data_IF_483157102726
#
_entry.id   IF_483157102726
#
_cell.length_a   1.000
_cell.length_b   1.000
_cell.length_c   1.000
_cell.angle_alpha   90.00
_cell.angle_beta   90.00
_cell.angle_gamma   90.00
#
_symmetry.space_group_name_H-M   'P 1'
#
loop_
_entity.id
_entity.type
_entity.pdbx_description
1 polymer ?
#
# COMPACT_ATOMS: atom_id res chain seq x y z
N UNK A 1 0.01 -26.39 -10.77
CA UNK A 1 -0.82 -25.79 -11.23
C UNK A 1 -2.31 -26.75 -11.30
N UNK A 2 -3.59 -25.86 -10.69
CA UNK A 2 -4.76 -26.49 -10.39
C UNK A 2 -5.48 -26.25 -11.50
N UNK A 3 -6.20 -27.46 -11.86
CA UNK A 3 -7.24 -27.06 -13.31
C UNK A 3 -8.14 -26.91 -12.98
N UNK A 4 -8.86 -25.90 -13.44
CA UNK A 4 -10.00 -25.72 -12.98
C UNK A 4 -11.20 -26.16 -14.35
N UNK A 5 -10.57 -26.77 -15.35
CA UNK A 5 -11.75 -27.42 -16.49
C UNK A 5 -12.47 -26.39 -17.66
N UNK A 6 -12.18 -25.03 -16.84
CA UNK A 6 -12.87 -23.86 -17.81
C UNK A 6 -12.12 -23.44 -19.04
N UNK A 7 -12.41 -23.51 -20.09
CA UNK A 7 -12.15 -23.64 -21.58
C UNK A 7 -12.63 -22.06 -22.03
N UNK A 8 -12.12 -21.15 -22.24
CA UNK A 8 -12.35 -20.04 -23.16
C UNK A 8 -11.80 -19.42 -24.48
N UNK A 9 -12.68 -18.99 -25.05
CA UNK A 9 -11.77 -18.30 -26.46
C UNK A 9 -11.53 -17.17 -26.77
N UNK A 10 -10.72 -17.01 -27.52
CA UNK A 10 -9.93 -14.98 -27.48
C UNK A 10 -10.59 -14.49 -28.40
N UNK A 11 -11.46 -13.69 -28.56
CA UNK A 11 -12.71 -12.88 -29.68
C UNK A 11 -11.92 -12.45 -30.80
N UNK A 12 -12.86 -11.63 -31.76
CA UNK A 12 -11.91 -11.45 -32.94
C UNK A 12 -11.15 -9.65 -32.75
N UNK A 13 -11.22 -9.52 -31.30
CA UNK A 13 -10.74 -7.96 -30.77
C UNK A 13 -9.44 -8.80 -29.79
N UNK A 14 -9.04 -10.31 -29.90
CA UNK A 14 -8.20 -10.47 -29.42
C UNK A 14 -8.18 -10.33 -27.27
N UNK A 15 -9.50 -10.16 -26.95
CA UNK A 15 -10.10 -10.40 -25.89
C UNK A 15 -10.55 -11.59 -25.04
N UNK A 16 -10.08 -11.91 -23.70
CA UNK A 16 -10.62 -12.94 -23.19
C UNK A 16 -10.97 -12.23 -22.10
N UNK A 17 -12.34 -13.23 -21.76
CA UNK A 17 -13.41 -12.85 -20.75
C UNK A 17 -12.98 -13.83 -19.72
N UNK A 18 -12.28 -13.33 -18.73
CA UNK A 18 -12.12 -14.15 -17.00
C UNK A 18 -13.45 -14.42 -16.76
N UNK A 19 -13.75 -16.10 -16.04
CA UNK A 19 -15.09 -16.38 -15.14
C UNK A 19 -15.41 -15.67 -14.34
N UNK A 20 -16.47 -15.28 -13.86
CA UNK A 20 -16.84 -14.71 -12.87
C UNK A 20 -16.44 -15.81 -11.60
N UNK A 21 -16.40 -16.87 -11.66
CA UNK A 21 -15.68 -18.13 -10.19
C UNK A 21 -13.98 -17.81 -10.71
N UNK A 22 -13.67 -17.94 -11.75
CA UNK A 22 -12.07 -17.57 -11.16
C UNK A 22 -11.82 -16.04 -10.59
N UNK A 23 -12.79 -15.32 -11.03
CA UNK A 23 -12.34 -13.61 -10.34
C UNK A 23 -12.42 -13.57 -9.22
N UNK A 24 -13.95 -14.53 -8.64
CA UNK A 24 -14.39 -14.66 -7.11
C UNK A 24 -12.90 -15.35 -6.07
N UNK A 25 -12.36 -16.65 -6.79
CA UNK A 25 -11.50 -17.17 -6.00
C UNK A 25 -10.58 -16.67 -5.80
N UNK A 26 -10.15 -15.85 -6.90
CA UNK A 26 -8.72 -14.63 -7.05
C UNK A 26 -8.85 -13.74 -5.95
N UNK A 27 -9.88 -13.06 -5.91
CA UNK A 27 -10.61 -11.81 -5.30
C UNK A 27 -10.18 -10.75 -6.42
N UNK A 28 -10.52 -11.10 -7.75
CA UNK A 28 -9.98 -10.28 -8.82
C UNK A 28 -11.76 -9.13 -9.10
N UNK A 29 -11.23 -8.17 -8.97
CA UNK A 29 -12.16 -6.79 -8.33
C UNK A 29 -12.64 -6.79 -9.95
N UNK A 30 -13.84 -5.30 -10.17
CA UNK A 30 -13.61 -4.42 -11.43
C UNK A 30 -12.54 -3.67 -11.58
N UNK A 31 -12.51 -3.41 -13.12
CA UNK A 31 -10.87 -2.83 -13.33
C UNK A 31 -9.64 -3.18 -12.84
N UNK A 32 -9.54 -4.47 -12.27
CA UNK A 32 -8.49 -4.37 -11.71
C UNK A 32 -7.67 -4.63 -12.36
N UNK A 33 -6.27 -4.20 -12.08
CA UNK A 33 -5.45 -4.34 -13.73
C UNK A 33 -4.65 -5.93 -13.34
N UNK A 34 -4.61 -6.83 -14.44
CA UNK A 34 -3.58 -7.73 -14.34
C UNK A 34 -2.51 -7.39 -15.28
N UNK A 35 -1.55 -8.15 -14.64
CA UNK A 35 -0.27 -8.72 -15.39
C UNK A 35 -0.23 -9.69 -16.01
N UNK A 36 0.36 -9.85 -17.65
CA UNK A 36 0.14 -11.20 -18.34
C UNK A 36 1.83 -11.55 -18.24
N UNK A 37 2.30 -12.69 -17.89
CA UNK A 37 3.34 -13.13 -18.08
C UNK A 37 3.54 -14.43 -19.38
N UNK A 38 4.19 -14.85 -19.95
CA UNK A 38 4.34 -16.15 -20.65
C UNK A 38 5.23 -17.05 -20.19
N UNK A 39 5.20 -18.39 -19.43
CA UNK A 39 5.56 -19.07 -19.37
C UNK A 39 5.41 -20.26 -20.03
N UNK A 40 6.40 -20.77 -20.63
CA UNK A 40 6.63 -21.57 -22.28
C UNK A 40 5.50 -21.03 -23.26
N UNK A 41 4.21 -22.15 -23.08
CA UNK A 41 3.60 -22.48 -24.00
C UNK A 41 1.79 -22.05 -22.93
N UNK A 42 2.29 -21.33 -21.27
CA UNK A 42 1.43 -20.92 -20.54
C UNK A 42 1.42 -19.47 -21.14
N UNK A 43 -0.60 -18.72 -20.61
CA UNK A 43 -0.15 -16.97 -20.72
C UNK A 43 -0.70 -17.33 -19.26
N UNK A 44 0.33 -16.79 -18.44
CA UNK A 44 -0.32 -16.41 -16.94
C UNK A 44 -0.55 -15.22 -16.62
N UNK A 45 -1.93 -14.96 -16.32
CA UNK A 45 -2.59 -13.66 -15.51
C UNK A 45 -2.07 -13.82 -14.12
N UNK A 46 -1.70 -13.02 -13.55
CA UNK A 46 -0.89 -12.45 -12.04
C UNK A 46 -2.01 -11.37 -11.82
N UNK A 47 -2.90 -10.62 -10.59
CA UNK A 47 -3.22 -9.46 -10.46
C UNK A 47 -1.89 -8.86 -10.36
N UNK A 48 -2.06 -7.72 -11.02
CA UNK A 48 -0.80 -6.42 -10.85
C UNK A 48 -0.36 -6.17 -9.39
N UNK A 49 0.18 -6.47 -8.89
CA UNK A 49 0.61 -6.13 -7.82
C UNK A 49 1.74 -4.88 -8.04
N UNK A 50 1.64 -3.81 -7.99
CA UNK A 50 2.54 -2.94 -8.16
C UNK A 50 4.04 -3.31 -7.03
N UNK A 51 5.13 -3.48 -7.54
CA UNK A 51 5.93 -3.86 -6.86
C UNK A 51 6.66 -2.31 -6.81
N UNK A 52 5.63 -2.35 -5.60
CA UNK A 52 6.11 -0.62 -4.77
C UNK A 52 7.58 -1.99 -3.80
N UNK A 53 8.49 -1.46 -4.46
CA UNK A 53 9.54 -1.69 -4.01
C UNK A 53 10.24 -1.90 -2.58
N UNK A 54 9.67 -2.62 -1.68
CA UNK A 54 9.85 -2.81 -0.74
C UNK A 54 10.73 -2.46 0.11
N UNK A 55 11.76 -2.60 -0.60
CA UNK A 55 13.35 -2.37 0.14
C UNK A 55 13.49 -0.89 0.20
N UNK A 56 12.97 -0.01 -0.96
CA UNK A 56 12.79 1.52 -1.49
C UNK A 56 12.25 1.57 -0.36
N UNK A 57 10.92 1.41 -0.01
CA UNK A 57 10.04 2.25 1.09
C UNK A 57 10.37 1.83 2.30
N UNK A 58 11.25 0.33 2.74
CA UNK A 58 12.13 0.22 4.33
C UNK A 58 13.10 1.50 4.35
N UNK A 59 13.44 1.87 3.32
CA UNK A 59 15.03 2.81 3.50
C UNK A 59 13.87 3.80 3.19
N UNK A 60 13.10 4.41 2.96
CA UNK A 60 12.02 5.60 3.24
C UNK A 60 11.73 5.73 4.64
N UNK A 61 11.37 4.58 5.21
CA UNK A 61 10.55 4.78 6.38
C UNK A 61 11.87 4.73 7.41
N UNK A 62 12.74 4.65 7.09
CA UNK A 62 14.32 4.63 7.78
C UNK A 62 14.52 6.06 8.06
N UNK A 63 14.49 6.68 7.16
CA UNK A 63 15.04 8.13 6.59
C UNK A 63 14.01 9.15 7.67
N UNK A 64 12.59 8.85 7.54
CA UNK A 64 11.84 9.39 7.91
C UNK A 64 11.91 9.42 9.41
N UNK A 65 12.16 8.33 10.00
CA UNK A 65 12.01 7.60 11.16
C UNK A 65 13.45 8.43 11.86
N UNK A 66 14.38 8.52 11.41
CA UNK A 66 15.61 9.23 11.69
C UNK A 66 15.30 10.00 11.50
N UNK A 67 14.82 11.31 10.93
CA UNK A 67 14.42 12.73 10.71
C UNK A 67 13.53 12.91 11.88
N UNK A 68 12.86 12.34 11.70
CA UNK A 68 11.81 12.55 12.99
C UNK A 68 11.92 12.18 14.36
N UNK A 69 12.98 11.20 14.45
CA UNK A 69 13.05 9.99 15.84
C UNK A 69 12.06 9.17 16.66
N UNK A 70 10.93 9.06 15.35
CA UNK A 70 9.63 8.81 15.49
C UNK A 70 9.77 7.04 15.29
N UNK A 71 8.45 6.17 15.65
CA UNK A 71 8.12 5.32 14.75
C UNK A 71 7.41 5.78 13.81
N UNK A 72 7.68 5.11 12.34
CA UNK A 72 7.07 5.26 10.85
C UNK A 72 6.31 3.93 10.41
N UNK A 73 5.32 3.86 9.96
CA UNK A 73 4.52 3.00 9.49
C UNK A 73 4.02 3.41 7.74
N UNK A 74 4.59 2.78 6.54
CA UNK A 74 4.17 3.25 5.55
C UNK A 74 3.21 1.54 5.16
N UNK A 75 1.52 1.92 4.82
CA UNK A 75 0.57 1.18 4.14
C UNK A 75 -0.36 1.43 3.38
N UNK A 76 -0.75 0.30 2.38
CA UNK A 76 -2.26 0.09 1.78
C UNK A 76 -3.12 -0.33 2.53
N UNK A 77 -4.36 0.13 2.69
CA UNK A 77 -5.89 -0.34 3.70
C UNK A 77 -5.38 -1.99 3.55
N UNK A 78 -4.88 -2.39 3.07
CA UNK A 78 -4.78 -3.98 3.41
C UNK A 78 -3.38 -5.03 3.53
N UNK A 79 -2.28 -3.75 3.47
CA UNK A 79 -1.20 -4.13 3.79
C UNK A 79 -0.07 -3.24 4.49
N UNK A 80 0.35 -3.46 5.54
CA UNK A 80 2.01 -3.02 6.07
C UNK A 80 2.83 -3.11 4.96
N UNK A 81 3.44 -2.09 4.00
CA UNK A 81 4.68 -1.97 2.99
C UNK A 81 5.91 -2.09 3.71
N UNK A 82 5.83 -0.76 4.43
CA UNK A 82 7.37 -1.23 5.09
C UNK A 82 6.91 -0.10 6.68
N UNK A 83 7.74 -0.46 7.70
CA UNK A 83 7.93 0.09 8.88
C UNK A 83 9.35 0.27 9.47
N UNK A 84 9.40 1.24 10.35
CA UNK A 84 11.11 1.66 10.95
C UNK A 84 10.81 2.48 12.37
N UNK A 85 11.93 1.93 13.52
CA UNK A 85 11.56 1.94 14.68
C UNK A 85 10.42 1.44 15.48
N UNK A 86 9.59 0.84 14.76
CA UNK A 86 8.59 -0.46 15.13
C UNK A 86 8.79 -1.76 14.72
N UNK A 87 8.43 -3.39 15.78
CA UNK A 87 8.24 -4.61 14.85
C UNK A 87 7.22 -4.47 14.08
N UNK A 88 7.21 -5.43 13.17
CA UNK A 88 6.12 -5.88 12.01
C UNK A 88 5.23 -6.25 13.18
N UNK A 89 5.29 -6.73 13.90
CA UNK A 89 4.22 -7.13 15.26
C UNK A 89 3.42 -5.97 15.95
N UNK A 90 4.01 -4.72 16.62
CA UNK A 90 3.56 -4.28 17.19
C UNK A 90 2.37 -2.90 15.99
N UNK A 91 3.44 -3.16 14.77
CA UNK A 91 2.70 -1.90 13.71
C UNK A 91 1.27 -2.40 12.95
N UNK A 92 0.95 -3.69 13.30
CA UNK A 92 -0.55 -4.27 13.01
C UNK A 92 -1.40 -4.30 14.14
N UNK A 93 -0.85 -3.44 15.00
CA UNK A 93 -2.36 -3.42 16.42
C UNK A 93 -2.16 -1.74 15.98
N UNK A 94 -1.51 -1.08 15.12
CA UNK A 94 -1.68 0.35 15.17
C UNK A 94 -3.07 0.85 14.21
N UNK A 95 -3.70 0.92 14.25
CA UNK A 95 -4.88 1.04 13.36
C UNK A 95 -4.70 1.44 11.84
N UNK A 96 -4.63 0.82 10.98
CA UNK A 96 -4.73 1.55 9.26
C UNK A 96 -6.03 1.70 9.06
N UNK A 97 -6.45 3.04 8.20
CA UNK A 97 -7.73 3.54 7.79
C UNK A 97 -7.77 2.65 6.60
N UNK A 98 -9.09 1.98 6.72
CA UNK A 98 -9.86 1.28 5.77
C UNK A 98 -9.69 1.77 4.50
N UNK A 99 -10.09 3.40 4.66
CA UNK A 99 -10.40 3.77 3.11
C UNK A 99 -9.45 4.61 3.56
N UNK A 100 -8.59 5.05 2.24
CA UNK A 100 -7.56 6.27 2.39
C UNK A 100 -7.99 7.71 1.18
N UNK A 101 -8.48 8.51 1.93
CA UNK A 101 -8.17 9.67 0.73
C UNK A 101 -7.17 10.45 0.85
N UNK A 102 -7.03 10.72 -0.29
CA UNK A 102 -6.16 11.63 -0.58
C UNK A 102 -6.35 13.28 -0.21
N UNK A 103 -5.93 13.62 1.24
CA UNK A 103 -6.48 14.45 2.17
C UNK A 103 -4.88 15.44 2.68
N UNK A 104 -5.16 16.78 2.40
CA UNK A 104 -4.35 16.86 3.54
C UNK A 104 -3.69 16.15 4.69
N UNK A 105 -2.25 16.33 5.63
CA UNK A 105 -2.27 15.25 6.63
C UNK A 105 -2.78 15.41 7.69
N UNK A 106 -3.24 15.17 8.68
CA UNK A 106 -4.22 15.20 9.77
C UNK A 106 -3.17 14.32 10.97
N UNK A 107 -3.97 14.38 11.56
CA UNK A 107 -3.18 14.01 13.00
C UNK A 107 -4.64 13.63 14.01
N UNK A 108 -4.41 12.23 14.70
CA UNK A 108 -4.94 11.89 15.44
C UNK A 108 -4.57 11.38 16.71
N UNK A 109 -5.39 11.41 17.68
CA UNK A 109 -4.99 11.18 19.30
C UNK A 109 -5.18 10.13 19.27
N UNK A 110 -4.76 9.28 20.86
CA UNK A 110 -4.95 8.18 21.09
C UNK A 110 -5.24 7.36 20.72
N UNK A 111 -4.36 6.85 19.20
CA UNK A 111 -4.65 5.71 18.55
C UNK A 111 -3.36 4.88 18.44
N UNK A 112 -3.50 3.45 19.16
CA UNK A 112 -2.71 2.24 18.95
C UNK A 112 -1.66 2.11 20.12
N UNK A 113 -2.19 2.98 21.32
CA UNK A 113 -1.25 3.02 22.12
C UNK A 113 -0.20 4.52 22.48
N UNK A 114 -0.22 5.06 21.01
CA UNK A 114 0.39 6.00 20.95
C UNK A 114 -0.80 7.64 20.83
N UNK A 115 0.01 8.86 21.82
CA UNK A 115 -0.45 10.12 22.26
C UNK A 115 -1.07 10.78 20.71
N UNK A 116 -0.47 10.81 19.87
CA UNK A 116 -0.74 11.01 18.54
C UNK A 116 -0.39 10.41 17.35
N UNK A 117 -1.17 10.12 15.92
CA UNK A 117 -0.74 9.40 14.68
C UNK A 117 -0.55 10.61 13.69
N UNK A 118 0.46 10.92 13.19
CA UNK A 118 0.23 11.78 11.98
C UNK A 118 0.03 11.20 10.84
N UNK A 119 -1.07 11.55 9.68
CA UNK A 119 -1.50 10.87 8.49
C UNK A 119 -0.77 11.62 7.83
N UNK A 120 0.18 10.95 6.25
CA UNK A 120 -0.07 11.46 4.94
C UNK A 120 -0.55 10.71 4.35
N UNK A 121 -1.58 11.05 3.31
CA UNK A 121 -1.77 10.15 2.05
C UNK A 121 -1.17 10.54 0.88
N UNK A 122 -0.91 9.59 0.19
CA UNK A 122 -0.62 9.85 -1.33
C UNK A 122 -1.46 8.66 -2.17
N UNK A 123 -1.70 9.03 -3.32
CA UNK A 123 -1.88 8.09 -4.49
C UNK A 123 -1.26 7.84 -5.59
N UNK A 124 -0.39 7.11 -5.51
CA UNK A 124 0.09 6.19 -7.30
C UNK A 124 0.09 6.77 -8.38
N UNK A 125 1.23 6.52 -9.61
CA UNK A 125 0.52 6.79 -10.96
C UNK A 125 -0.64 5.91 -11.55
N UNK A 126 -0.90 4.72 -10.70
CA UNK A 126 -1.23 3.67 -10.83
C UNK A 126 -2.96 3.57 -9.91
N UNK A 127 -2.96 4.54 -8.89
CA UNK A 127 -3.80 4.65 -8.46
C UNK A 127 -3.96 3.26 -6.90
N UNK A 128 -2.79 3.20 -6.59
CA UNK A 128 -2.97 3.13 -5.57
C UNK A 128 -2.70 3.86 -3.99
N UNK A 129 -3.47 3.67 -3.52
CA UNK A 129 -3.75 4.40 -2.27
C UNK A 129 -2.75 3.88 -1.06
N UNK A 130 -1.35 4.72 -0.70
CA UNK A 130 -0.38 4.85 0.55
C UNK A 130 -0.87 5.90 1.58
N UNK A 131 -0.81 5.39 3.05
CA UNK A 131 -0.59 6.26 3.94
C UNK A 131 0.41 5.77 4.99
N UNK A 132 1.39 7.39 5.12
CA UNK A 132 2.82 7.07 6.04
C UNK A 132 1.94 7.87 7.48
N UNK A 133 2.16 6.66 8.15
CA UNK A 133 2.09 7.34 9.76
C UNK A 133 3.09 7.36 10.93
N UNK A 134 3.13 8.65 11.01
CA UNK A 134 4.06 9.21 12.25
C UNK A 134 3.73 8.55 13.34
N UNK A 135 4.35 7.96 14.14
CA UNK A 135 3.69 7.98 15.48
C UNK A 135 4.25 8.32 17.25
N UNK A 136 3.63 9.31 17.21
CA UNK A 136 4.00 10.13 18.32
C UNK A 136 3.71 9.57 19.99
N UNK A 137 5.00 9.14 20.49
CA UNK A 137 4.54 9.22 21.81
C UNK A 137 4.95 10.30 23.30
N UNK A 138 5.53 11.16 22.63
CA UNK A 138 5.74 12.37 23.66
C UNK A 138 4.74 13.55 22.92
N UNK A 139 4.75 14.93 23.56
CA UNK A 139 4.28 15.85 23.59
C UNK A 139 5.88 17.07 22.52
N UNK A 140 5.64 17.00 21.37
CA UNK A 140 6.60 17.71 20.73
C UNK A 140 5.92 18.50 19.34
N UNK A 141 6.23 19.49 19.22
CA UNK A 141 6.10 19.99 17.54
C UNK A 141 5.78 19.33 16.32
N UNK A 142 4.38 19.28 16.17
CA UNK A 142 3.98 18.92 15.16
C UNK A 142 4.10 19.09 13.48
N UNK A 143 4.61 20.09 13.39
CA UNK A 143 4.59 21.28 12.38
C UNK A 143 5.55 20.54 11.19
N UNK A 144 7.02 19.99 12.02
CA UNK A 144 7.99 19.41 11.23
C UNK A 144 7.79 18.27 10.65
N UNK A 145 7.31 17.13 11.84
CA UNK A 145 6.68 16.13 11.46
C UNK A 145 5.32 15.63 10.37
N UNK A 146 4.65 16.32 10.31
CA UNK A 146 3.52 17.08 9.51
C UNK A 146 3.97 17.26 8.21
N UNK A 147 5.10 17.68 8.08
CA UNK A 147 5.45 18.69 6.69
C UNK A 147 6.56 17.22 6.12
N UNK A 148 7.28 16.57 7.28
CA UNK A 148 7.99 15.33 6.72
C UNK A 148 7.47 14.43 6.20
N UNK A 149 6.04 14.06 6.94
CA UNK A 149 5.24 13.19 6.65
C UNK A 149 4.24 13.06 5.30
N UNK A 150 4.20 14.85 5.05
CA UNK A 150 3.60 14.84 3.43
C UNK A 150 4.44 14.54 2.52
N UNK A 151 5.85 15.00 2.45
CA UNK A 151 6.65 15.44 2.05
C UNK A 151 7.29 13.82 1.38
N UNK A 152 7.01 12.93 2.45
CA UNK A 152 7.83 11.22 1.92
C UNK A 152 5.98 10.79 1.41
N UNK A 153 4.98 10.97 1.77
CA UNK A 153 4.03 10.73 1.10
C UNK A 153 3.63 11.15 -0.60
N UNK A 154 4.62 12.75 -1.08
CA UNK A 154 4.56 12.62 -2.22
C UNK A 154 5.70 12.29 -2.88
N UNK A 155 6.74 12.31 -2.13
CA UNK A 155 7.82 10.63 -2.53
C UNK A 155 7.62 9.60 -3.37
N UNK A 156 6.61 9.10 -2.47
CA UNK A 156 6.41 7.52 -2.70
C UNK A 156 5.56 7.40 -4.23
N UNK A 157 4.10 8.55 -4.11
CA UNK A 157 3.07 8.87 -5.24
C UNK A 157 4.21 8.92 -6.63
N UNK A 158 5.25 9.81 -6.66
CA UNK A 158 6.54 9.82 -8.19
C UNK A 158 7.06 8.23 -8.20
N UNK A 159 6.96 7.18 -7.49
CA UNK A 159 7.49 6.05 -7.35
C UNK A 159 7.02 5.08 -8.48
#
# INVERSE_FOLDING_TARGET
>A
MKNTGIVRCIDDLGRIVVPREIRRTLNIGKNEPLEMFVDGENLVLKKFSHFIDKEKLARIAASLSDSTNMPVIIATPTEILACARISPVAAREVPIPKTIDVVKPYVKSDEGGYKKVVYATSETEIGTKVVVMVLVKNVVPLEEIVAFADLTAKIISAL
#
